data_IF_157937101167
#
_entry.id   IF_157937101167
#
_cell.length_a   1.000
_cell.length_b   1.000
_cell.length_c   1.000
_cell.angle_alpha   90.00
_cell.angle_beta   90.00
_cell.angle_gamma   90.00
#
_symmetry.space_group_name_H-M   'P 1'
#
loop_
_entity.id
_entity.type
_entity.pdbx_description
1 polymer ?
#
# COMPACT_ATOMS: atom_id res chain seq x y z
N UNK A 1 4.86 -7.93 9.81
CA UNK A 1 5.08 -6.66 9.86
C UNK A 1 5.76 -6.06 8.82
N UNK A 2 4.56 -5.01 8.34
CA UNK A 2 5.01 -4.28 6.97
C UNK A 2 6.72 -3.27 6.84
N UNK A 3 6.78 -3.09 6.38
CA UNK A 3 7.88 -2.47 6.07
C UNK A 3 7.57 -0.82 5.84
N UNK A 4 7.45 0.02 6.76
CA UNK A 4 7.20 1.45 6.93
C UNK A 4 7.94 1.93 5.61
N UNK A 5 8.97 1.28 4.77
CA UNK A 5 9.52 1.95 3.74
C UNK A 5 9.44 1.01 2.19
N UNK A 6 10.02 1.83 1.30
CA UNK A 6 10.44 0.47 -0.03
C UNK A 6 11.51 -0.15 0.69
N UNK A 7 11.77 -1.08 -0.25
CA UNK A 7 12.94 -1.94 -0.31
C UNK A 7 14.35 -2.02 0.19
N UNK A 8 14.65 -0.40 -0.46
CA UNK A 8 15.98 0.09 -0.50
C UNK A 8 15.97 1.45 0.80
N UNK A 9 14.71 1.12 1.60
CA UNK A 9 14.92 2.62 2.44
C UNK A 9 14.68 4.09 2.25
N UNK A 10 14.66 4.54 0.92
CA UNK A 10 15.03 5.52 0.64
C UNK A 10 13.43 6.05 0.31
N UNK A 11 12.14 5.32 0.26
CA UNK A 11 10.53 5.99 0.41
C UNK A 11 10.18 5.27 1.66
N UNK A 12 9.71 6.36 2.53
CA UNK A 12 8.44 5.89 3.60
C UNK A 12 7.20 6.28 3.07
N UNK A 13 6.62 5.48 3.10
CA UNK A 13 4.81 4.97 3.19
C UNK A 13 4.36 5.89 3.94
N UNK A 14 3.18 6.56 4.13
CA UNK A 14 2.05 7.37 4.60
C UNK A 14 0.74 6.86 4.81
N UNK A 15 0.40 6.01 4.52
CA UNK A 15 -0.55 4.69 4.91
C UNK A 15 -0.79 4.58 6.13
N UNK A 16 -2.26 4.89 6.56
CA UNK A 16 -3.09 5.13 7.79
C UNK A 16 -3.44 3.59 8.31
N UNK A 17 -3.79 2.86 6.86
CA UNK A 17 -3.70 1.49 7.03
C UNK A 17 -3.41 0.88 6.21
N UNK A 18 -3.02 -0.69 6.41
CA UNK A 18 -2.56 -1.37 5.60
C UNK A 18 -3.52 -2.93 5.64
N UNK A 19 -4.21 -2.95 4.47
CA UNK A 19 -5.12 -4.20 4.40
C UNK A 19 -4.40 -5.48 3.25
N UNK A 20 -4.32 -6.30 3.81
CA UNK A 20 -3.94 -7.86 2.73
C UNK A 20 -5.15 -8.32 2.54
N UNK A 21 -5.97 -8.21 1.67
CA UNK A 21 -7.44 -8.93 1.18
C UNK A 21 -6.75 -10.20 0.52
N UNK A 22 -7.45 -10.90 1.08
CA UNK A 22 -7.32 -12.48 0.16
C UNK A 22 -8.23 -13.10 -0.36
N UNK A 23 -9.16 -12.45 -0.95
CA UNK A 23 -10.09 -12.44 -2.07
C UNK A 23 -10.56 -11.07 -2.72
N UNK A 24 -11.04 -11.09 -3.73
CA UNK A 24 -11.25 -10.08 -4.91
C UNK A 24 -12.49 -9.22 -4.11
N UNK A 25 -13.34 -9.91 -3.29
CA UNK A 25 -14.47 -8.74 -2.78
C UNK A 25 -14.09 -8.44 -1.67
N UNK A 26 -13.05 -8.79 -0.33
CA UNK A 26 -12.32 -7.88 0.81
C UNK A 26 -11.61 -7.03 -0.15
N UNK A 27 -10.94 -7.40 -1.13
CA UNK A 27 -9.80 -5.80 -1.97
C UNK A 27 -11.32 -4.81 -2.48
N UNK A 28 -12.08 -4.96 -2.80
CA UNK A 28 -13.12 -4.36 -3.38
C UNK A 28 -13.77 -3.72 -2.76
N UNK A 29 -14.04 -3.78 -1.31
CA UNK A 29 -14.59 -3.78 -0.28
C UNK A 29 -13.56 -2.21 0.42
N UNK A 30 -12.35 -3.13 0.60
CA UNK A 30 -11.66 -2.01 1.03
C UNK A 30 -11.32 -1.02 -0.01
N UNK A 31 -10.98 -0.75 -1.34
CA UNK A 31 -11.26 0.22 -2.54
C UNK A 31 -12.33 1.15 -2.04
N UNK A 32 -13.31 0.89 -1.99
CA UNK A 32 -15.41 1.20 -2.06
C UNK A 32 -15.04 1.90 -0.47
N UNK A 33 -14.29 1.52 0.49
CA UNK A 33 -14.61 2.36 1.91
C UNK A 33 -13.30 2.67 2.33
N UNK A 34 -12.37 3.44 0.75
CA UNK A 34 -11.54 4.35 1.39
C UNK A 34 -11.64 5.40 0.22
N UNK A 35 -11.16 6.60 0.68
CA UNK A 35 -10.97 7.65 0.00
C UNK A 35 -9.78 8.31 -0.57
N UNK A 36 -8.50 7.25 -0.75
CA UNK A 36 -7.70 6.91 -1.26
C UNK A 36 -6.87 5.70 -1.08
N UNK A 37 -6.65 5.81 -2.05
CA UNK A 37 -5.94 4.05 -2.10
C UNK A 37 -4.66 3.91 -3.40
N UNK A 38 -3.61 3.14 -2.92
CA UNK A 38 -2.57 2.44 -3.07
C UNK A 38 -2.07 1.58 -3.44
N UNK A 39 -1.57 0.93 -4.37
CA UNK A 39 -1.59 -1.01 -3.96
C UNK A 39 0.16 -0.93 -3.73
N UNK A 40 0.73 -2.05 -2.82
CA UNK A 40 1.59 -1.98 -2.59
C UNK A 40 2.28 -3.68 -2.82
N UNK A 41 2.86 -3.52 -4.03
CA UNK A 41 3.53 -4.58 -4.50
C UNK A 41 4.97 -4.93 -3.40
N UNK A 42 5.94 -5.91 -4.29
CA UNK A 42 7.43 -6.42 -3.84
C UNK A 42 8.06 -4.99 -2.96
N UNK A 43 7.59 -3.50 -3.10
CA UNK A 43 8.10 -2.70 -2.65
C UNK A 43 9.62 -2.70 -3.18
N UNK A 44 9.90 -2.55 -4.33
CA UNK A 44 10.86 -2.28 -5.86
C UNK A 44 10.57 -1.23 -5.84
N UNK A 45 9.82 -0.30 -5.35
CA UNK A 45 9.69 1.06 -6.35
C UNK A 45 10.61 2.01 -5.62
N UNK A 46 11.04 3.37 -6.88
CA UNK A 46 12.07 3.96 -6.23
C UNK A 46 11.49 5.69 -6.46
N UNK A 47 10.13 5.62 -6.75
CA UNK A 47 9.65 6.93 -7.21
C UNK A 47 7.91 6.63 -5.81
N UNK A 48 7.54 7.71 -5.87
CA UNK A 48 6.52 8.56 -5.03
C UNK A 48 5.17 7.49 -5.68
N UNK A 49 5.34 6.65 -6.78
CA UNK A 49 3.60 6.18 -6.41
C UNK A 49 2.86 5.44 -5.87
N UNK A 50 4.06 5.40 -4.95
CA UNK A 50 3.33 4.14 -4.33
C UNK A 50 2.80 4.82 -2.53
N UNK A 51 3.58 6.14 -2.46
CA UNK A 51 3.44 7.11 -1.49
C UNK A 51 2.17 7.70 -1.21
N UNK A 52 1.17 8.31 -0.90
CA UNK A 52 0.50 9.17 -0.43
C UNK A 52 1.12 10.43 -0.47
#
# INVERSE_FOLDING_TARGET
MASETNWAGNLRYRAQRLVEPVTVDELADAIVSSDRARVLGTRHSFSDIAVD
#
